data_IF_564170804352
#
_entry.id   IF_564170804352
#
_cell.length_a   1.000
_cell.length_b   1.000
_cell.length_c   1.000
_cell.angle_alpha   90.00
_cell.angle_beta   90.00
_cell.angle_gamma   90.00
#
_symmetry.space_group_name_H-M   'P 1'
#
loop_
_entity.id
_entity.type
_entity.pdbx_description
1 polymer ?
#
# COMPACT_ATOMS: atom_id res chain seq x y z
N UNK A 1 -2.12 -20.06 -23.43
CA UNK A 1 -1.47 -18.65 -22.64
C UNK A 1 -2.38 -18.64 -21.50
N UNK A 2 -3.28 -18.64 -21.45
CA UNK A 2 -4.40 -18.20 -20.33
C UNK A 2 -3.98 -19.15 -19.37
N UNK A 3 -3.89 -20.57 -19.39
CA UNK A 3 -3.95 -21.52 -18.60
C UNK A 3 -2.77 -21.30 -17.88
N UNK A 4 -1.61 -21.12 -18.71
CA UNK A 4 0.18 -20.77 -17.85
C UNK A 4 0.07 -19.42 -16.74
N UNK A 5 -0.78 -18.60 -17.74
CA UNK A 5 -1.08 -17.65 -16.64
C UNK A 5 -1.68 -17.74 -15.45
N UNK A 6 -3.09 -18.87 -15.34
CA UNK A 6 -3.80 -18.98 -14.45
C UNK A 6 -2.89 -19.94 -13.54
N UNK A 7 -2.11 -20.87 -13.55
CA UNK A 7 -1.22 -21.63 -12.86
C UNK A 7 -0.39 -20.86 -12.19
N UNK A 8 0.26 -19.85 -12.84
CA UNK A 8 1.88 -19.11 -12.43
C UNK A 8 0.71 -18.01 -11.69
N UNK A 9 0.09 -17.68 -11.84
CA UNK A 9 -0.98 -16.80 -10.39
C UNK A 9 -1.00 -17.73 -9.02
N UNK A 10 -1.52 -18.90 -9.23
CA UNK A 10 -2.18 -19.62 -8.39
C UNK A 10 -0.73 -20.15 -7.45
N UNK A 11 0.24 -20.60 -8.45
CA UNK A 11 1.45 -20.73 -7.64
C UNK A 11 2.04 -19.37 -6.75
N UNK A 12 2.01 -18.37 -7.17
CA UNK A 12 1.94 -17.05 -6.45
C UNK A 12 1.60 -16.72 -5.06
N UNK A 13 0.04 -17.34 -5.45
CA UNK A 13 -0.91 -17.19 -4.50
C UNK A 13 -0.58 -17.86 -3.07
N UNK A 14 -0.17 -19.01 -3.43
CA UNK A 14 0.12 -20.28 -2.49
C UNK A 14 1.29 -20.09 -1.88
N UNK A 15 2.35 -19.70 -2.87
CA UNK A 15 3.84 -19.21 -2.06
C UNK A 15 3.69 -17.79 -1.59
N UNK A 16 2.61 -17.08 -1.88
CA UNK A 16 2.70 -15.36 -0.82
C UNK A 16 1.42 -16.24 0.78
N UNK A 17 0.59 -16.99 0.69
CA UNK A 17 0.31 -17.97 1.70
C UNK A 17 0.90 -17.91 3.13
N UNK A 18 1.78 -19.35 1.52
CA UNK A 18 2.56 -20.67 2.73
C UNK A 18 3.49 -19.36 3.80
N UNK A 19 4.03 -18.19 3.14
CA UNK A 19 5.24 -17.73 3.84
C UNK A 19 4.98 -16.16 4.23
N UNK A 20 3.75 -15.80 4.25
CA UNK A 20 3.10 -14.43 5.10
C UNK A 20 3.30 -14.38 6.19
N UNK A 21 2.86 -15.21 7.18
CA UNK A 21 3.22 -15.45 8.56
C UNK A 21 4.82 -15.45 9.03
N UNK A 22 5.52 -15.83 8.19
CA UNK A 22 6.82 -15.71 8.17
C UNK A 22 7.75 -14.29 8.45
N UNK A 23 6.80 -13.17 7.55
CA UNK A 23 7.22 -11.90 7.44
C UNK A 23 6.70 -11.24 8.23
N UNK A 24 8.13 -10.27 9.11
CA UNK A 24 7.47 -9.17 9.93
C UNK A 24 7.79 -8.05 9.24
N UNK A 25 7.76 -7.79 7.78
CA UNK A 25 7.79 -6.34 7.39
C UNK A 25 6.37 -6.15 7.22
N UNK A 26 5.57 -5.42 7.44
CA UNK A 26 4.35 -4.63 7.40
C UNK A 26 4.09 -3.65 6.31
N UNK A 27 5.21 -3.60 6.14
CA UNK A 27 4.98 -2.31 4.47
C UNK A 27 4.75 -2.72 3.30
N UNK A 28 4.31 -1.55 2.47
CA UNK A 28 3.35 -1.37 1.29
C UNK A 28 4.61 -2.18 0.34
N UNK A 29 5.90 -1.45 0.25
CA UNK A 29 6.69 -2.30 -1.11
C UNK A 29 7.64 -3.76 -0.63
N UNK A 30 7.60 -3.80 0.67
CA UNK A 30 8.62 -5.42 0.95
C UNK A 30 7.45 -6.08 2.16
N UNK A 31 6.35 -5.20 2.30
CA UNK A 31 5.54 -6.32 3.82
C UNK A 31 4.33 -6.87 3.17
N UNK A 32 3.60 -6.92 4.36
CA UNK A 32 2.05 -7.61 4.65
C UNK A 32 1.91 -7.19 3.86
N UNK A 33 1.76 -5.81 3.47
CA UNK A 33 0.22 -4.80 3.55
C UNK A 33 0.17 -5.15 1.64
N UNK A 34 1.70 -5.07 1.06
CA UNK A 34 1.85 -5.48 -0.75
C UNK A 34 0.70 -6.84 -0.78
N UNK A 35 1.15 -8.30 0.05
CA UNK A 35 0.50 -9.33 -0.25
C UNK A 35 -0.87 -9.14 0.32
N UNK A 36 -1.25 -8.65 1.11
CA UNK A 36 -2.80 -8.15 0.48
C UNK A 36 -3.67 -7.60 0.00
N UNK A 37 -2.70 -6.50 -0.78
CA UNK A 37 -3.56 -6.04 -1.49
C UNK A 37 -3.19 -6.95 -3.02
N UNK A 38 -1.96 -7.23 -3.24
CA UNK A 38 -2.34 -8.62 -4.02
C UNK A 38 -3.93 -10.07 -3.87
N UNK A 39 -3.74 -10.30 -2.65
CA UNK A 39 -4.73 -11.51 -2.00
C UNK A 39 -6.42 -11.05 -2.72
N UNK A 40 -6.67 -9.75 -2.34
CA UNK A 40 -7.75 -9.20 -2.16
C UNK A 40 -8.25 -8.84 -3.71
N UNK A 41 -7.04 -8.83 -4.69
CA UNK A 41 -7.75 -8.64 -6.04
C UNK A 41 -7.56 -10.04 -6.46
N UNK A 42 -6.84 -11.23 -6.01
CA UNK A 42 -6.81 -11.81 -6.75
C UNK A 42 -8.06 -13.63 -6.09
N UNK A 43 -8.58 -12.70 -4.84
CA UNK A 43 -9.94 -12.69 -4.83
C UNK A 43 -10.87 -12.42 -5.37
N UNK A 44 -10.60 -11.25 -6.15
CA UNK A 44 -11.96 -10.97 -6.92
C UNK A 44 -11.92 -11.42 -8.30
N UNK A 45 -10.90 -11.98 -8.95
CA UNK A 45 -10.19 -12.03 -10.27
C UNK A 45 -10.48 -13.32 -10.30
N UNK A 46 -10.46 -14.63 -9.16
CA UNK A 46 -10.85 -15.88 -9.27
C UNK A 46 -12.10 -15.75 -9.03
N UNK A 47 -12.64 -14.86 -8.49
CA UNK A 47 -14.13 -15.58 -7.49
C UNK A 47 -14.03 -16.57 -6.12
N UNK A 48 -12.79 -16.49 -6.03
CA UNK A 48 -12.64 -17.91 -4.68
C UNK A 48 -12.74 -16.78 -3.39
N UNK A 49 -13.63 -17.15 -2.57
CA UNK A 49 -13.44 -15.75 -1.37
C UNK A 49 -12.50 -16.61 0.00
N UNK A 50 -11.58 -17.67 0.24
CA UNK A 50 -10.63 -18.02 0.47
C UNK A 50 -9.38 -17.25 0.59
N UNK A 51 -9.32 -16.56 -0.84
CA UNK A 51 -8.52 -15.42 -0.50
C UNK A 51 -8.59 -14.09 0.31
N UNK A 52 -9.72 -13.71 0.06
CA UNK A 52 -10.22 -12.62 0.92
C UNK A 52 -10.57 -12.86 2.60
N UNK A 53 -10.85 -14.13 2.69
CA UNK A 53 -10.65 -14.45 4.43
C UNK A 53 -9.28 -14.42 4.67
N UNK A 54 -8.52 -15.24 3.96
CA UNK A 54 -6.77 -15.13 3.91
C UNK A 54 -6.03 -13.71 4.19
N UNK A 55 -6.82 -12.56 3.24
CA UNK A 55 -6.42 -11.55 2.84
C UNK A 55 -6.57 -10.19 4.40
N UNK A 56 -8.29 -11.04 4.58
CA UNK A 56 -8.67 -9.94 5.86
C UNK A 56 -7.99 -10.65 7.20
N UNK A 57 -7.51 -11.53 7.49
CA UNK A 57 -7.02 -12.23 8.48
C UNK A 57 -5.32 -11.23 8.68
N UNK A 58 -4.56 -11.31 7.78
CA UNK A 58 -3.34 -11.02 6.82
C UNK A 58 -3.10 -9.04 7.46
N UNK A 59 -4.72 -8.45 7.34
CA UNK A 59 -4.55 -7.02 7.22
C UNK A 59 -5.03 -6.81 8.61
N UNK A 60 -5.98 -7.79 9.42
CA UNK A 60 -5.82 -7.69 11.09
C UNK A 60 -4.56 -7.70 11.76
N UNK A 61 -3.99 -8.86 10.90
CA UNK A 61 -2.44 -9.34 11.69
C UNK A 61 -1.38 -7.87 11.73
N UNK A 62 -1.46 -7.15 10.73
CA UNK A 62 -1.14 -5.93 10.34
C UNK A 62 -1.16 -4.60 11.47
N UNK A 63 -2.64 -4.59 11.75
CA UNK A 63 -2.97 -3.59 12.70
C UNK A 63 -3.05 -3.72 13.75
N UNK A 64 -2.21 -4.87 14.35
CA UNK A 64 -2.07 -5.24 15.32
C UNK A 64 -0.57 -5.62 16.21
N UNK A 65 0.21 -5.70 14.93
CA UNK A 65 1.65 -5.30 15.07
C UNK A 65 2.39 -3.92 14.35
N UNK A 66 1.43 -2.65 13.91
CA UNK A 66 1.42 -1.50 13.86
C UNK A 66 2.13 -0.96 15.18
N UNK A 67 3.07 -0.41 15.22
CA UNK A 67 4.11 0.64 16.32
C UNK A 67 4.43 1.37 16.60
N UNK A 68 4.54 2.36 17.83
CA UNK A 68 5.52 3.60 17.51
C UNK A 68 7.00 4.34 16.37
N UNK A 69 7.59 2.65 16.19
CA UNK A 69 8.72 2.75 15.73
C UNK A 69 8.85 2.58 14.40
N UNK A 70 7.88 2.89 13.91
CA UNK A 70 7.32 2.58 12.07
C UNK A 70 7.76 4.24 11.12
N UNK A 71 8.48 4.32 10.74
CA UNK A 71 8.75 5.01 9.68
C UNK A 71 7.62 6.23 9.30
N UNK A 72 7.63 6.77 8.53
CA UNK A 72 6.43 8.07 8.11
C UNK A 72 6.50 7.38 6.68
N UNK A 73 7.44 7.00 6.35
CA UNK A 73 7.47 6.55 4.26
C UNK A 73 6.79 5.39 4.20
N UNK A 74 6.67 5.94 2.70
CA UNK A 74 5.76 5.32 1.56
C UNK A 74 6.51 3.79 1.31
N UNK A 75 7.60 3.38 1.09
CA UNK A 75 8.18 2.55 0.87
C UNK A 75 8.44 1.06 2.12
N UNK A 76 8.34 1.98 3.38
CA UNK A 76 8.85 0.62 4.67
C UNK A 76 7.82 1.08 5.63
N UNK A 77 6.76 2.40 5.12
CA UNK A 77 6.23 2.95 6.85
C UNK A 77 4.88 3.16 6.54
N UNK A 78 4.38 4.15 7.37
CA UNK A 78 3.16 4.22 8.03
C UNK A 78 2.10 4.92 6.52
N UNK A 79 2.66 5.94 5.77
CA UNK A 79 2.01 6.68 4.65
C UNK A 79 1.69 5.33 4.10
N UNK A 80 2.54 4.31 3.18
CA UNK A 80 2.56 3.37 2.54
C UNK A 80 1.46 1.90 2.98
N UNK A 81 1.57 2.14 4.36
CA UNK A 81 0.34 1.07 5.36
C UNK A 81 -1.23 2.26 4.69
N UNK A 82 -1.26 3.37 4.67
CA UNK A 82 -2.14 3.96 5.34
C UNK A 82 -2.56 4.52 3.68
N UNK A 83 -1.85 4.27 2.65
CA UNK A 83 -2.42 4.42 1.57
C UNK A 83 -3.02 2.98 0.93
N UNK A 84 -2.29 1.61 1.24
CA UNK A 84 -2.58 0.49 0.95
C UNK A 84 -3.96 0.45 1.69
N UNK A 85 -4.58 0.34 2.45
CA UNK A 85 -5.47 0.67 3.51
C UNK A 85 -6.78 1.46 3.01
N UNK A 86 -6.87 2.63 2.29
CA UNK A 86 -7.20 3.46 1.34
C UNK A 86 -7.63 2.91 -0.03
N UNK A 87 -6.39 2.48 -0.55
CA UNK A 87 -7.06 1.44 -1.83
C UNK A 87 -7.68 0.28 -1.75
N UNK A 88 -7.86 -0.33 -0.54
CA UNK A 88 -8.67 -1.36 -0.21
C UNK A 88 -10.31 -0.53 -0.12
N UNK A 89 -10.32 0.45 0.78
CA UNK A 89 -11.42 0.99 0.77
C UNK A 89 -11.72 1.48 -0.55
N UNK A 90 -11.28 2.07 -1.56
CA UNK A 90 -11.56 2.83 -2.58
C UNK A 90 -12.80 1.86 -3.39
N UNK A 91 -11.34 0.52 -3.73
CA UNK A 91 -11.69 -0.39 -4.73
C UNK A 91 -13.28 -1.47 -4.06
N UNK A 92 -13.77 -1.21 -2.85
CA UNK A 92 -14.79 -2.10 -1.60
C UNK A 92 -14.16 -3.18 -1.58
N UNK A 93 -13.43 -3.75 -1.16
CA UNK A 93 -12.59 -4.75 -0.90
C UNK A 93 -12.57 -5.08 0.90
N UNK A 94 -12.78 -3.97 1.53
CA UNK A 94 -13.10 -3.75 3.06
C UNK A 94 -14.31 -2.48 3.11
N UNK A 95 -14.96 -2.59 4.24
CA UNK A 95 -16.09 -1.60 4.82
C UNK A 95 -15.45 -0.56 6.15
N UNK A 96 -16.06 -0.05 6.26
CA UNK A 96 -15.41 0.86 7.05
C UNK A 96 -15.15 2.46 6.78
N UNK A 97 -15.26 3.54 8.36
CA UNK A 97 -15.07 4.78 7.88
C UNK A 97 -13.45 4.70 7.90
N UNK A 98 -12.65 5.33 6.97
CA UNK A 98 -11.20 5.77 6.93
C UNK A 98 -11.33 6.42 7.95
N UNK A 99 -11.36 7.68 8.80
CA UNK A 99 -11.10 8.29 9.87
C UNK A 99 -11.16 7.13 10.90
N UNK A 100 -11.71 5.93 10.96
CA UNK A 100 -11.97 5.50 12.68
C UNK A 100 -10.52 4.34 12.09
N UNK A 101 -10.32 3.91 11.03
CA UNK A 101 -9.13 3.07 10.60
C UNK A 101 -7.71 3.77 10.50
N UNK A 102 -7.84 4.86 10.07
CA UNK A 102 -6.39 5.21 10.05
C UNK A 102 -6.13 6.44 10.70
N UNK A 103 -7.28 6.48 12.05
CA UNK A 103 -6.79 7.57 13.07
C UNK A 103 -5.46 7.93 13.58
N UNK A 104 -4.71 6.89 14.02
CA UNK A 104 -3.34 5.92 14.14
C UNK A 104 -2.45 6.79 13.61
N UNK A 105 -2.41 6.12 12.30
CA UNK A 105 -1.60 6.86 11.41
C UNK A 105 -1.70 8.06 11.47
N UNK A 106 -2.77 8.62 10.88
CA UNK A 106 -2.92 10.46 10.71
C UNK A 106 -2.69 10.88 11.81
N UNK A 107 -2.48 10.42 13.04
CA UNK A 107 -1.91 11.20 14.14
C UNK A 107 -0.22 11.27 14.02
N UNK A 108 0.58 10.11 13.66
CA UNK A 108 0.98 10.08 13.61
C UNK A 108 2.03 10.68 12.30
N UNK A 109 1.18 11.12 11.54
CA UNK A 109 1.97 11.64 9.62
C UNK A 109 1.81 13.17 10.39
N UNK A 110 0.65 13.42 11.31
CA UNK A 110 0.68 14.81 11.29
C UNK A 110 1.69 15.41 12.55
N UNK A 111 2.27 14.51 13.26
CA UNK A 111 3.95 15.18 13.81
C UNK A 111 5.32 15.12 12.70
N UNK A 112 4.88 15.25 11.80
CA UNK A 112 5.91 15.40 10.97
C UNK A 112 5.98 16.76 10.06
N UNK A 113 6.93 17.49 10.46
CA UNK A 113 7.29 18.67 9.94
C UNK A 113 7.59 18.65 8.10
N UNK A 114 6.46 19.09 7.42
CA UNK A 114 6.44 18.96 6.05
C UNK A 114 7.16 19.64 5.41
N UNK A 115 7.10 21.21 5.63
CA UNK A 115 8.04 21.87 5.34
C UNK A 115 9.54 21.72 5.52
N UNK A 116 9.93 21.22 6.22
CA UNK A 116 11.34 20.46 6.66
C UNK A 116 12.02 19.13 5.96
N UNK A 117 10.92 19.06 5.60
CA UNK A 117 11.72 17.15 4.91
C UNK A 117 12.78 17.93 3.47
N UNK A 118 13.33 17.06 3.31
CA UNK A 118 14.55 17.32 2.79
C UNK A 118 14.80 16.52 1.66
N UNK A 119 14.37 14.75 1.64
CA UNK A 119 13.98 14.31 0.88
C UNK A 119 12.69 13.96 -0.49
N UNK A 120 13.06 14.72 -1.52
CA UNK A 120 11.72 14.47 -2.29
C UNK A 120 11.58 12.99 -3.20
N UNK A 121 12.17 12.53 -2.36
CA UNK A 121 11.54 10.73 -3.32
C UNK A 121 10.10 10.10 -2.88
N UNK A 122 9.66 9.84 -3.84
CA UNK A 122 8.53 8.95 -3.49
C UNK A 122 8.38 8.17 -2.35
N UNK A 123 9.40 7.03 -2.33
CA UNK A 123 9.97 5.81 -1.61
C UNK A 123 10.02 6.06 -0.17
N UNK A 124 10.80 7.18 0.16
CA UNK A 124 11.20 8.09 1.80
C UNK A 124 11.32 9.37 1.86
N UNK A 125 9.99 9.83 1.02
CA UNK A 125 10.53 11.47 1.13
C UNK A 125 9.13 11.86 1.04
N UNK A 126 8.98 13.29 0.83
CA UNK A 126 7.53 14.43 0.96
C UNK A 126 6.90 13.75 -0.38
N UNK A 127 7.26 13.56 -1.53
CA UNK A 127 6.64 12.78 -2.34
C UNK A 127 5.34 12.25 -1.96
N UNK A 128 6.08 10.62 -0.84
CA UNK A 128 4.69 9.70 -0.72
C UNK A 128 4.43 9.78 0.26
N UNK A 129 4.68 11.28 0.70
CA UNK A 129 3.84 11.39 2.34
C UNK A 129 2.78 12.34 1.60
N UNK A 130 2.54 13.48 0.54
CA UNK A 130 1.77 14.11 -0.43
C UNK A 130 0.84 12.75 -0.79
N UNK A 131 1.41 11.97 -1.70
CA UNK A 131 0.81 10.68 -2.15
C UNK A 131 -0.82 10.48 -1.03
N UNK A 132 -0.08 9.57 -0.26
CA UNK A 132 -0.64 9.48 1.24
C UNK A 132 -1.64 10.44 1.44
N UNK A 133 -1.84 11.51 1.60
CA UNK A 133 -1.90 12.55 2.76
C UNK A 133 -3.08 13.33 1.72
N UNK A 134 -2.93 13.30 0.34
CA UNK A 134 -3.56 14.17 -1.02
C UNK A 134 -4.61 12.88 -0.79
N UNK A 135 -4.49 11.38 -1.21
CA UNK A 135 -5.36 10.66 -1.16
C UNK A 135 -6.15 10.32 -0.06
N UNK A 136 -5.54 10.42 1.33
CA UNK A 136 -6.53 10.66 2.57
C UNK A 136 -7.84 11.70 2.60
N UNK A 137 -7.46 13.08 1.98
CA UNK A 137 -8.15 13.98 2.09
C UNK A 137 -9.18 14.09 1.08
N UNK A 138 -9.16 13.38 0.15
CA UNK A 138 -9.90 13.02 -0.67
C UNK A 138 -11.34 12.08 -0.88
N UNK A 139 -10.93 11.50 1.02
CA UNK A 139 -12.41 10.70 1.10
C UNK A 139 -13.26 11.41 2.78
N UNK A 140 -12.95 12.87 2.93
CA UNK A 140 -13.36 13.34 4.21
C UNK A 140 -14.54 14.09 3.26
N UNK A 141 -15.66 13.84 3.85
CA UNK A 141 -16.75 14.59 3.67
C UNK A 141 -17.02 15.86 4.80
N UNK A 142 -16.85 16.79 4.55
CA UNK A 142 -17.23 17.70 5.74
C UNK A 142 -15.85 18.43 5.96
N UNK A 143 -15.65 18.76 7.81
CA UNK A 143 -14.66 19.14 8.23
C UNK A 143 -13.18 17.93 8.55
N UNK A 144 -12.21 18.59 8.08
CA UNK A 144 -11.05 18.01 7.52
C UNK A 144 -10.70 17.28 9.19
N UNK A 145 -10.16 16.32 9.29
CA UNK A 145 -9.64 15.35 10.54
C UNK A 145 -8.27 16.09 10.75
N UNK A 146 -7.76 16.33 9.88
CA UNK A 146 -6.00 17.49 9.70
C UNK A 146 -6.27 18.65 9.78
N UNK A 147 -5.22 19.14 10.74
CA UNK A 147 -5.78 20.31 11.33
C UNK A 147 -4.86 21.82 10.07
N UNK A 148 -6.12 22.56 9.67
CA UNK A 148 -6.01 23.52 8.82
C UNK A 148 -4.50 23.88 8.18
N UNK A 149 -3.72 24.33 9.83
CA UNK A 149 -2.15 24.57 9.18
C UNK A 149 -1.16 23.69 8.50
N UNK A 150 -1.72 22.13 8.86
CA UNK A 150 -1.16 21.19 8.60
C UNK A 150 -1.28 20.95 7.03
N UNK A 151 -2.84 20.88 6.69
CA UNK A 151 -3.39 21.09 5.17
C UNK A 151 -2.83 22.07 4.14
N UNK A 152 -2.92 22.81 5.53
CA UNK A 152 -1.89 24.34 4.19
C UNK A 152 -0.37 23.95 4.32
N UNK A 153 -0.04 23.64 4.60
CA UNK A 153 1.44 23.00 4.66
C UNK A 153 1.54 22.08 3.71
N UNK A 154 0.99 21.03 3.67
CA UNK A 154 0.69 20.13 2.98
C UNK A 154 0.86 20.84 1.67
N UNK A 155 -0.26 21.78 0.89
CA UNK A 155 -0.43 22.32 -0.29
C UNK A 155 0.60 22.70 -1.11
N UNK A 156 0.65 23.66 0.32
CA UNK A 156 2.69 24.68 0.20
C UNK A 156 3.42 23.63 -0.36
N UNK A 157 3.79 22.77 -0.39
CA UNK A 157 4.86 21.55 -0.30
C UNK A 157 4.68 21.07 -1.81
N UNK A 158 3.66 20.81 -2.26
CA UNK A 158 3.14 20.38 -3.12
C UNK A 158 2.83 21.11 -4.69
N UNK A 159 2.55 22.69 -4.18
CA UNK A 159 2.92 23.27 -5.18
C UNK A 159 4.04 23.46 -5.21
N UNK A 160 5.00 23.78 -4.25
CA UNK A 160 6.43 24.30 -4.38
C UNK A 160 7.09 23.48 -4.90
N UNK A 161 7.07 22.28 -4.99
CA UNK A 161 7.79 21.01 -5.33
C UNK A 161 7.29 20.28 -7.01
N UNK A 162 6.15 20.83 -7.15
CA UNK A 162 5.64 20.31 -8.60
C UNK A 162 5.16 18.78 -8.26
N UNK A 163 4.97 17.99 -7.21
CA UNK A 163 4.44 16.94 -6.41
C UNK A 163 3.38 16.57 -7.44
N UNK A 164 3.37 14.75 -8.14
CA UNK A 164 2.25 14.67 -8.79
C UNK A 164 1.97 13.71 -7.63
N UNK A 165 0.76 14.34 -7.24
CA UNK A 165 -0.16 13.44 -6.06
C UNK A 165 -1.09 12.52 -6.61
N UNK A 166 -1.50 12.42 -7.86
CA UNK A 166 -2.17 10.93 -8.28
C UNK A 166 -1.07 9.94 -8.74
N UNK A 167 -1.71 8.67 -7.84
CA UNK A 167 -0.66 7.54 -7.96
C UNK A 167 -1.68 6.52 -7.54
N UNK A 168 -1.42 5.66 -8.25
CA UNK A 168 -2.43 4.26 -8.14
C UNK A 168 -1.48 2.99 -8.46
N UNK A 169 -2.07 1.79 -8.47
CA UNK A 169 -1.60 1.16 -7.95
C UNK A 169 -0.80 0.52 -8.88
N UNK A 170 -1.07 0.48 -10.45
CA UNK A 170 -0.60 0.27 -11.54
C UNK A 170 0.44 1.18 -11.62
N UNK A 171 0.93 2.12 -11.25
CA UNK A 171 2.03 3.16 -11.65
C UNK A 171 2.97 2.69 -10.71
N UNK A 172 2.77 1.80 -9.60
CA UNK A 172 3.62 1.57 -8.17
C UNK A 172 3.84 -0.03 -8.66
N UNK A 173 3.46 -1.06 -9.50
CA UNK A 173 3.62 -1.94 -10.25
C UNK A 173 4.49 -1.90 -11.28
N UNK A 174 4.14 -1.17 -12.04
CA UNK A 174 5.03 -0.82 -13.62
C UNK A 174 6.59 -0.15 -13.26
N UNK A 175 7.03 0.40 -12.10
CA UNK A 175 7.93 1.31 -11.88
C UNK A 175 8.96 0.26 -11.15
N UNK A 176 8.31 -0.57 -10.23
CA UNK A 176 8.94 -1.46 -9.75
C UNK A 176 9.02 -3.08 -9.42
N UNK A 177 8.29 -3.48 -10.78
CA UNK A 177 8.20 -5.24 -11.22
C UNK A 177 8.96 -5.30 -12.38
N UNK A 178 9.93 -6.93 -11.94
CA UNK A 178 10.08 -7.56 -13.07
C UNK A 178 9.84 -7.96 -14.19
N UNK A 179 10.65 -8.29 -15.00
CA UNK A 179 9.57 -8.71 -16.53
C UNK A 179 9.78 -10.47 -16.49
N UNK A 180 10.80 -10.99 -15.84
CA UNK A 180 10.00 -12.56 -15.70
C UNK A 180 10.39 -12.88 -13.74
N UNK A 181 9.70 -13.77 -13.33
CA UNK A 181 8.97 -14.18 -12.11
C UNK A 181 10.78 -14.81 -11.52
N UNK A 182 11.28 -15.53 -12.89
CA UNK A 182 12.44 -16.16 -12.63
C UNK A 182 13.17 -14.78 -11.46
N UNK A 183 13.34 -13.60 -11.90
CA UNK A 183 14.18 -12.43 -11.08
C UNK A 183 13.97 -12.36 -9.80
N UNK A 184 13.00 -13.04 -9.57
CA UNK A 184 12.29 -12.72 -8.04
C UNK A 184 12.90 -13.59 -6.82
N UNK A 185 13.77 -12.93 -6.07
CA UNK A 185 14.09 -13.78 -4.95
C UNK A 185 13.12 -14.10 -4.47
N UNK A 186 13.40 -15.82 -3.88
CA UNK A 186 12.44 -16.45 -2.95
C UNK A 186 11.43 -15.68 -1.29
N UNK A 187 12.09 -15.05 -1.29
CA UNK A 187 11.81 -14.41 0.15
C UNK A 187 11.14 -12.85 -0.39
N UNK A 188 11.02 -12.79 -1.61
CA UNK A 188 10.56 -11.47 -2.20
C UNK A 188 9.12 -11.46 -2.30
N UNK A 189 8.39 -10.90 -1.11
CA UNK A 189 6.95 -11.39 -1.38
C UNK A 189 6.12 -10.31 -2.01
N UNK A 190 6.83 -9.04 -1.17
CA UNK A 190 5.89 -7.95 -1.45
C UNK A 190 5.40 -6.97 -2.97
N UNK A 191 4.95 -6.20 -3.36
CA UNK A 191 5.18 -5.47 -3.97
C UNK A 191 6.37 -4.81 -4.89
N UNK A 192 6.95 -4.34 -4.59
CA UNK A 192 8.18 -3.81 -5.45
C UNK A 192 9.26 -5.15 -5.30
N UNK A 193 9.75 -5.16 -6.31
CA UNK A 193 10.85 -6.73 -6.97
C UNK A 193 10.30 -7.78 -6.56
N UNK A 194 8.70 -7.91 -5.95
CA UNK A 194 8.26 -9.19 -5.34
C UNK A 194 7.18 -9.46 -6.31
N UNK A 195 6.86 -11.29 -5.33
CA UNK A 195 6.09 -11.77 -5.84
C UNK A 195 4.34 -11.29 -6.22
N UNK A 196 4.04 -10.53 -5.19
CA UNK A 196 2.47 -9.81 -4.97
C UNK A 196 2.67 -8.64 -6.23
N UNK A 197 3.68 -8.21 -6.09
CA UNK A 197 3.29 -6.97 -7.58
C UNK A 197 3.58 -7.88 -8.62
N UNK A 198 4.27 -8.75 -9.11
CA UNK A 198 4.43 -9.55 -10.22
C UNK A 198 3.41 -10.16 -10.61
N UNK A 199 1.98 -10.73 -9.50
CA UNK A 199 0.93 -11.33 -9.81
C UNK A 199 0.09 -10.29 -10.15
N UNK A 200 0.15 -9.28 -9.20
CA UNK A 200 -0.76 -8.24 -9.87
C UNK A 200 -0.54 -7.40 -11.63
N UNK A 201 0.47 -7.35 -11.46
CA UNK A 201 0.88 -7.35 -12.86
C UNK A 201 0.56 -7.93 -14.08
N UNK A 202 0.34 -9.56 -14.11
CA UNK A 202 -0.34 -10.57 -14.81
C UNK A 202 -1.51 -10.25 -14.61
N UNK A 203 -2.37 -9.97 -13.29
CA UNK A 203 -3.74 -9.55 -13.42
C UNK A 203 -3.82 -8.71 -14.15
N UNK A 204 -3.63 -7.66 -14.79
CA UNK A 204 -3.39 -6.35 -15.74
C UNK A 204 -3.32 -6.38 -16.60
N UNK A 205 -2.34 -7.42 -17.43
CA UNK A 205 -2.35 -7.19 -18.59
C UNK A 205 -2.94 -8.95 -19.41
#
# INVERSE_FOLDING_TARGET
MEKSKSILLQQIANHLIMNSSFLTDLSLYHGKTGIVLFLYNYARYTKNPVYEEFAGELLDEIFNEIHDNIGPDFENGLSGIGWGVLYLIKNQFISGDPNDILEDIDMKMMEVNLLKVRNNSLERGIAGFSVYLSYRLSFQEGLSYFDTDFVSDLQKVISDKGINVEFDLYSIINQCTYSSVDEIGITSLGLCKGYAGYGLKLMAG
#
